data_IF_672455244464
#
_entry.id   IF_672455244464
#
_cell.length_a   1.000
_cell.length_b   1.000
_cell.length_c   1.000
_cell.angle_alpha   90.00
_cell.angle_beta   90.00
_cell.angle_gamma   90.00
#
_symmetry.space_group_name_H-M   'P 1'
#
loop_
_entity.id
_entity.type
_entity.pdbx_description
1 polymer ?
#
# COMPACT_ATOMS: atom_id res chain seq x y z
N UNK A 1 40.64 7.49 -33.97
CA UNK A 1 39.43 6.61 -33.07
C UNK A 1 39.85 6.88 -31.58
N UNK A 2 39.03 7.63 -30.98
CA UNK A 2 39.38 7.79 -29.67
C UNK A 2 37.81 7.94 -28.71
N UNK A 3 38.25 6.06 -28.03
CA UNK A 3 37.19 5.84 -27.21
C UNK A 3 37.71 5.53 -25.89
N UNK A 4 37.00 6.39 -24.87
CA UNK A 4 37.55 6.03 -23.27
C UNK A 4 36.29 6.47 -22.72
N UNK A 5 35.60 5.58 -21.70
CA UNK A 5 34.53 5.54 -21.48
C UNK A 5 34.84 6.14 -19.82
N UNK A 6 33.87 7.08 -19.12
CA UNK A 6 33.48 7.11 -18.03
C UNK A 6 33.15 6.30 -17.23
N UNK A 7 34.36 6.37 -16.32
CA UNK A 7 34.01 5.72 -15.08
C UNK A 7 33.65 6.39 -13.81
N UNK A 8 32.66 6.54 -12.80
CA UNK A 8 32.14 6.68 -11.54
C UNK A 8 32.91 6.04 -10.37
N UNK A 9 33.52 7.02 -10.04
CA UNK A 9 34.03 5.65 -8.40
C UNK A 9 33.27 6.00 -7.35
N UNK A 10 32.59 4.48 -6.91
CA UNK A 10 32.14 4.95 -5.43
C UNK A 10 33.31 4.21 -4.90
N UNK A 11 33.35 4.95 -3.76
CA UNK A 11 34.33 5.37 -2.40
C UNK A 11 33.15 4.24 -1.70
N UNK A 12 33.92 3.08 -1.05
CA UNK A 12 33.61 2.64 -0.11
C UNK A 12 34.35 3.22 1.12
N UNK A 13 33.81 3.50 2.17
CA UNK A 13 33.72 3.35 3.56
C UNK A 13 33.74 2.11 4.14
N UNK A 14 35.15 1.21 4.52
CA UNK A 14 35.01 0.53 5.47
C UNK A 14 36.00 1.12 6.65
N UNK A 15 34.69 1.20 7.85
CA UNK A 15 34.88 1.53 9.10
C UNK A 15 34.39 0.24 10.03
N UNK A 16 35.15 -0.78 10.20
CA UNK A 16 34.88 -2.06 11.52
C UNK A 16 36.59 -2.45 11.97
N UNK A 17 37.21 -1.85 12.82
CA UNK A 17 36.97 -1.89 14.25
C UNK A 17 36.66 -3.74 14.57
N UNK A 18 37.72 -3.58 15.93
CA UNK A 18 38.34 -4.78 16.20
C UNK A 18 37.05 -5.92 16.37
N UNK A 19 37.67 -6.99 16.24
CA UNK A 19 37.27 -8.73 16.90
C UNK A 19 37.00 -8.52 18.35
N UNK A 20 36.20 -8.86 18.50
CA UNK A 20 35.85 -9.73 19.90
C UNK A 20 34.37 -10.57 19.75
N UNK A 21 35.05 -11.71 19.83
CA UNK A 21 34.12 -13.10 19.71
C UNK A 21 33.18 -12.64 21.06
N UNK A 22 32.01 -12.38 20.38
CA UNK A 22 30.77 -12.89 21.30
C UNK A 22 29.21 -13.37 20.35
N UNK A 23 29.26 -14.82 20.83
CA UNK A 23 27.90 -15.11 19.90
C UNK A 23 27.20 -14.13 20.46
N UNK A 24 26.45 -13.37 19.56
CA UNK A 24 24.58 -12.48 19.61
C UNK A 24 25.42 -11.45 17.96
N UNK A 25 25.66 -11.48 17.31
CA UNK A 25 25.87 -11.32 15.94
C UNK A 25 24.57 -11.71 14.99
N UNK A 26 23.53 -10.80 15.73
CA UNK A 26 22.52 -10.69 14.69
C UNK A 26 22.81 -9.52 14.02
N UNK A 27 22.56 -9.49 12.47
CA UNK A 27 23.21 -8.77 11.53
C UNK A 27 22.34 -7.24 12.31
N UNK A 28 22.72 -6.27 12.61
CA UNK A 28 22.15 -5.20 13.51
C UNK A 28 21.44 -4.12 11.70
N UNK A 29 19.84 -4.40 11.93
CA UNK A 29 19.41 -3.70 11.03
C UNK A 29 20.17 -2.40 10.70
N UNK A 30 20.39 -1.79 9.54
CA UNK A 30 20.84 -0.13 8.96
C UNK A 30 19.80 -0.05 7.76
N UNK A 31 18.92 1.00 8.42
CA UNK A 31 18.17 1.55 7.53
C UNK A 31 18.47 1.58 6.15
N UNK A 32 18.18 1.72 5.29
CA UNK A 32 19.13 1.34 3.65
C UNK A 32 18.46 3.09 3.27
N UNK A 33 19.19 3.72 1.98
CA UNK A 33 18.91 5.24 1.91
C UNK A 33 17.42 5.20 1.18
N UNK A 34 17.00 6.13 1.46
CA UNK A 34 15.86 6.40 0.78
C UNK A 34 15.57 5.68 -0.78
N UNK A 35 16.47 6.00 -1.95
CA UNK A 35 16.46 5.45 -3.33
C UNK A 35 16.75 3.54 -3.24
N UNK A 36 17.41 2.97 -2.09
CA UNK A 36 17.26 1.93 -1.69
C UNK A 36 16.26 1.43 -1.20
N UNK A 37 15.45 2.02 -0.53
CA UNK A 37 14.17 1.54 0.16
C UNK A 37 13.13 1.82 -1.25
N UNK A 38 13.10 2.74 -1.99
CA UNK A 38 12.54 2.50 -3.37
C UNK A 38 12.61 1.66 -3.97
N UNK A 39 13.34 1.17 -4.46
CA UNK A 39 13.94 0.09 -5.12
C UNK A 39 13.37 -1.20 -4.88
N UNK A 40 13.58 -1.37 -3.19
CA UNK A 40 12.81 -2.53 -2.73
C UNK A 40 11.68 -2.80 -2.35
N UNK A 41 10.68 -1.38 -2.71
CA UNK A 41 9.59 -1.72 -2.90
C UNK A 41 8.93 -1.93 -3.61
N UNK A 42 9.50 -1.81 -5.22
CA UNK A 42 9.30 -1.77 -6.37
C UNK A 42 9.29 -3.16 -6.75
N UNK A 43 10.66 -3.36 -6.32
CA UNK A 43 10.64 -5.09 -6.53
C UNK A 43 9.71 -6.02 -5.54
N UNK A 44 9.77 -5.55 -4.24
CA UNK A 44 8.76 -6.56 -3.21
C UNK A 44 7.48 -6.03 -4.11
N UNK A 45 6.92 -5.60 -4.39
CA UNK A 45 5.88 -5.20 -5.47
C UNK A 45 5.31 -6.06 -6.73
N UNK A 46 6.69 -6.45 -7.12
CA UNK A 46 6.56 -7.00 -8.19
C UNK A 46 6.78 -8.45 -8.09
N UNK A 47 7.20 -9.06 -6.66
CA UNK A 47 7.14 -10.34 -6.17
C UNK A 47 6.11 -10.44 -5.67
N UNK A 48 5.22 -9.52 -5.17
CA UNK A 48 3.87 -10.13 -4.28
C UNK A 48 2.88 -9.76 -5.55
N UNK A 49 2.98 -9.59 -6.50
CA UNK A 49 2.18 -9.43 -8.05
C UNK A 49 2.15 -10.82 -8.61
N UNK A 50 3.38 -11.42 -8.62
CA UNK A 50 3.71 -12.78 -9.16
C UNK A 50 2.80 -13.45 -8.35
N UNK A 51 3.18 -13.47 -7.07
CA UNK A 51 3.07 -14.82 -5.65
C UNK A 51 1.56 -14.33 -5.38
N UNK A 52 0.89 -14.16 -6.48
CA UNK A 52 -0.70 -13.49 -5.59
C UNK A 52 -1.50 -13.99 -6.21
N UNK A 53 -2.53 -13.69 -5.90
CA UNK A 53 -4.51 -14.19 -7.08
C UNK A 53 -5.05 -13.17 -6.27
N UNK A 54 -6.51 -13.02 -6.95
CA UNK A 54 -7.81 -12.83 -6.26
C UNK A 54 -8.81 -14.14 -6.17
N UNK A 55 -9.29 -13.93 -4.61
CA UNK A 55 -10.13 -15.26 -4.70
C UNK A 55 -11.96 -14.93 -5.12
N UNK A 56 -12.35 -15.49 -5.35
CA UNK A 56 -13.83 -15.11 -6.06
C UNK A 56 -14.51 -14.12 -5.41
N UNK A 57 -14.45 -13.51 -4.23
CA UNK A 57 -14.60 -12.45 -3.64
C UNK A 57 -13.69 -11.31 -3.70
N UNK A 58 -12.55 -11.99 -4.40
CA UNK A 58 -11.51 -10.33 -4.71
C UNK A 58 -10.63 -10.16 -3.56
N UNK A 59 -10.83 -11.24 -2.85
CA UNK A 59 -9.54 -11.27 -1.59
C UNK A 59 -8.27 -11.49 -2.14
N UNK A 60 -7.06 -10.88 -1.70
CA UNK A 60 -5.55 -11.28 -2.05
C UNK A 60 -5.26 -12.38 -1.28
N UNK A 61 -4.81 -13.35 -2.29
CA UNK A 61 -4.43 -15.04 -1.26
C UNK A 61 -2.55 -14.69 -1.84
N UNK A 62 -1.91 -15.04 -1.03
CA UNK A 62 -0.53 -16.00 -1.97
C UNK A 62 -0.87 -17.39 -2.52
N UNK A 63 -0.18 -18.11 -3.52
CA UNK A 63 -0.23 -18.93 -3.85
C UNK A 63 0.51 -19.85 -3.42
N UNK A 64 -0.14 -21.22 -2.61
CA UNK A 64 0.43 -21.97 -1.73
C UNK A 64 1.59 -22.65 -2.44
N UNK A 65 2.34 -23.28 -1.81
CA UNK A 65 3.94 -23.70 -1.79
C UNK A 65 4.12 -25.07 -1.59
N UNK A 66 2.78 -25.79 -0.66
CA UNK A 66 2.42 -27.42 -0.79
C UNK A 66 1.16 -27.72 -1.16
N UNK A 67 0.40 -26.56 -1.44
CA UNK A 67 -0.77 -27.51 -2.44
C UNK A 67 -1.16 -26.81 -3.91
N UNK A 68 -1.34 -27.68 -4.79
CA UNK A 68 -1.90 -27.43 -5.69
C UNK A 68 -3.27 -26.62 -6.36
N UNK A 69 -4.10 -26.52 -5.42
CA UNK A 69 -4.99 -26.37 -5.70
C UNK A 69 -5.46 -24.84 -5.90
N UNK A 70 -4.72 -23.85 -5.94
CA UNK A 70 -4.58 -23.17 -6.37
C UNK A 70 -3.65 -22.59 -7.51
N UNK A 71 -3.37 -23.33 -8.56
CA UNK A 71 -2.48 -23.43 -9.53
C UNK A 71 -2.81 -22.52 -10.89
N UNK A 72 -3.95 -22.83 -10.94
CA UNK A 72 -4.86 -22.90 -11.90
C UNK A 72 -5.46 -21.09 -11.59
N UNK A 73 -5.18 -20.54 -10.96
CA UNK A 73 -5.76 -19.31 -10.35
C UNK A 73 -4.68 -18.04 -11.00
N UNK A 74 -4.88 -16.89 -11.59
CA UNK A 74 -4.55 -15.89 -12.62
C UNK A 74 -3.93 -14.96 -11.60
N UNK A 75 -2.44 -14.89 -11.98
CA UNK A 75 -1.79 -13.96 -10.91
C UNK A 75 -1.98 -12.50 -11.34
N UNK A 76 -2.11 -12.00 -10.29
CA UNK A 76 -2.10 -10.69 -10.14
C UNK A 76 -1.14 -9.82 -11.42
N UNK A 77 0.01 -9.87 -11.17
CA UNK A 77 0.37 -9.29 -12.47
C UNK A 77 0.44 -9.85 -13.63
N UNK A 78 -0.56 -10.18 -14.01
CA UNK A 78 -1.01 -10.83 -15.01
C UNK A 78 -2.45 -9.60 -15.77
N UNK A 79 -2.75 -9.18 -14.45
CA UNK A 79 -3.88 -8.00 -15.29
C UNK A 79 -3.48 -6.90 -15.53
N UNK A 80 -4.37 -6.37 -16.13
CA UNK A 80 -4.11 -4.69 -16.65
C UNK A 80 -3.74 -4.11 -15.54
N UNK A 81 -2.47 -3.29 -15.57
CA UNK A 81 -2.09 -2.53 -14.40
C UNK A 81 -1.76 -1.07 -15.05
N UNK A 82 -2.23 -0.25 -13.94
CA UNK A 82 -1.50 1.37 -14.00
C UNK A 82 -0.69 1.54 -13.49
N UNK A 83 0.49 2.39 -13.24
CA UNK A 83 1.49 3.11 -12.35
C UNK A 83 2.05 4.07 -12.49
N UNK A 84 1.16 5.00 -11.65
CA UNK A 84 0.65 6.62 -11.14
C UNK A 84 2.74 7.02 -11.36
N UNK A 85 2.72 8.35 -11.61
CA UNK A 85 4.05 9.34 -11.14
C UNK A 85 4.60 8.89 -10.13
N UNK A 86 3.85 8.34 -8.82
CA UNK A 86 4.98 8.56 -7.57
C UNK A 86 4.88 6.81 -7.45
N UNK A 87 4.48 6.28 -8.28
CA UNK A 87 4.88 4.64 -8.22
C UNK A 87 3.34 3.93 -7.52
N UNK A 88 2.45 4.42 -7.54
CA UNK A 88 1.05 3.70 -6.96
C UNK A 88 0.30 3.02 -8.09
N UNK A 89 0.71 1.29 -7.57
CA UNK A 89 -0.28 0.88 -8.86
C UNK A 89 -1.77 0.57 -8.53
N UNK A 90 -2.31 0.49 -9.77
CA UNK A 90 -3.61 0.65 -9.59
C UNK A 90 -4.12 -1.28 -10.80
N UNK A 91 -5.12 -2.07 -9.88
CA UNK A 91 -5.15 -3.20 -10.29
C UNK A 91 -6.78 -3.53 -10.39
N UNK A 92 -7.63 -2.76 -11.50
CA UNK A 92 -9.19 -2.81 -11.26
C UNK A 92 -9.49 -4.54 -11.54
N UNK A 93 -10.13 -4.98 -10.93
CA UNK A 93 -10.68 -6.34 -10.89
C UNK A 93 -11.86 -6.63 -12.43
N UNK A 94 -11.71 -7.50 -13.15
CA UNK A 94 -12.67 -7.07 -14.40
C UNK A 94 -14.02 -6.89 -14.12
N UNK A 95 -14.21 -8.26 -13.53
CA UNK A 95 -16.02 -8.87 -13.31
C UNK A 95 -16.44 -8.22 -12.12
N UNK A 96 -15.53 -7.16 -11.09
CA UNK A 96 -16.21 -6.49 -10.05
C UNK A 96 -16.10 -5.37 -10.21
N UNK A 97 -16.18 -4.46 -11.57
CA UNK A 97 -16.52 -3.24 -11.50
C UNK A 97 -18.00 -3.37 -11.87
N UNK A 98 -18.38 -1.83 -11.23
CA UNK A 98 -19.58 -1.25 -11.61
C UNK A 98 -19.98 -0.82 -12.71
N UNK A 99 -21.33 -1.54 -13.45
CA UNK A 99 -21.82 -1.24 -14.49
C UNK A 99 -22.30 0.32 -14.41
N UNK A 100 -23.09 0.75 -13.38
CA UNK A 100 -23.39 2.13 -13.27
C UNK A 100 -23.17 2.72 -12.10
N UNK A 101 -21.53 2.72 -11.87
CA UNK A 101 -20.29 3.58 -11.38
C UNK A 101 -20.71 5.15 -11.13
N UNK A 102 -20.26 6.11 -10.31
CA UNK A 102 -19.95 7.16 -10.20
C UNK A 102 -18.89 7.58 -10.13
N UNK A 103 -18.33 8.53 -11.14
CA UNK A 103 -16.48 9.01 -10.25
C UNK A 103 -16.45 9.37 -9.17
N UNK A 104 -15.24 9.05 -8.81
CA UNK A 104 -14.63 9.76 -7.70
C UNK A 104 -13.81 11.22 -7.74
N UNK A 105 -14.66 12.33 -7.18
CA UNK A 105 -13.70 13.15 -7.20
C UNK A 105 -12.61 13.30 -6.07
N UNK A 106 -11.52 13.83 -6.54
CA UNK A 106 -10.58 14.24 -5.22
C UNK A 106 -10.96 14.63 -4.05
N UNK A 107 -12.54 15.52 -3.65
CA UNK A 107 -12.70 16.09 -2.68
C UNK A 107 -14.01 15.59 -2.23
N UNK A 108 -14.83 14.14 -3.11
CA UNK A 108 -15.64 13.46 -2.10
C UNK A 108 -15.55 12.94 -1.23
N UNK A 109 -16.93 12.61 -0.71
CA UNK A 109 -17.03 11.80 0.54
C UNK A 109 -17.32 10.60 0.26
N UNK A 110 -16.51 9.58 0.40
CA UNK A 110 -17.17 8.19 0.62
C UNK A 110 -17.41 7.30 1.34
N UNK A 111 -18.05 6.35 1.16
CA UNK A 111 -17.85 4.80 1.86
C UNK A 111 -17.58 3.65 1.49
N UNK A 112 -16.31 3.03 2.31
CA UNK A 112 -15.45 2.08 1.74
C UNK A 112 -15.04 1.15 2.88
N UNK A 113 -15.41 -0.48 2.12
CA UNK A 113 -14.98 -1.31 2.74
C UNK A 113 -13.20 -1.68 2.24
N UNK A 114 -12.36 -1.61 3.29
CA UNK A 114 -11.35 -2.07 2.92
C UNK A 114 -10.42 -3.63 3.79
N UNK A 115 -9.64 -4.48 2.89
CA UNK A 115 -8.62 -4.62 3.78
C UNK A 115 -6.86 -4.76 3.40
N UNK A 116 -6.68 -3.33 4.40
CA UNK A 116 -5.41 -2.89 3.54
C UNK A 116 -4.32 -4.01 4.72
N UNK A 117 -3.46 -3.70 4.35
CA UNK A 117 -2.01 -4.86 4.66
C UNK A 117 -0.86 -4.22 4.34
N UNK A 118 0.12 -3.56 5.59
CA UNK A 118 1.11 -2.78 5.45
C UNK A 118 2.31 -3.76 5.60
N UNK A 119 2.87 -3.59 4.51
CA UNK A 119 4.36 -4.58 4.00
C UNK A 119 5.80 -3.57 4.47
N UNK A 120 6.95 -4.38 4.91
CA UNK A 120 8.15 -3.91 4.90
C UNK A 120 8.93 -4.68 4.00
N UNK A 121 9.35 -4.10 2.70
CA UNK A 121 10.17 -4.56 1.80
C UNK A 121 11.70 -4.52 2.29
N UNK A 122 12.28 -5.84 2.48
CA UNK A 122 13.72 -5.98 2.63
C UNK A 122 14.11 -6.69 2.26
N UNK A 123 15.71 -6.93 1.79
CA UNK A 123 16.35 -7.51 1.17
C UNK A 123 16.67 -8.84 2.40
N UNK A 124 16.77 -9.99 2.15
CA UNK A 124 16.75 -10.64 3.71
C UNK A 124 17.68 -12.17 2.13
N UNK A 125 18.53 -12.56 2.27
CA UNK A 125 19.36 -14.17 1.91
C UNK A 125 19.52 -13.38 0.47
N UNK A 126 19.84 -12.12 -0.02
CA UNK A 126 19.91 -11.31 -1.45
C UNK A 126 18.68 -11.86 -2.05
N UNK A 127 17.66 -11.29 -1.63
CA UNK A 127 15.98 -11.46 -2.14
C UNK A 127 15.41 -10.45 -2.15
N UNK A 128 14.55 -9.72 -3.04
CA UNK A 128 14.00 -8.41 -2.19
C UNK A 128 12.60 -9.01 -1.86
N UNK A 129 11.79 -8.75 -0.80
CA UNK A 129 10.28 -8.93 -0.87
C UNK A 129 9.93 -9.09 0.22
N UNK A 130 8.18 -8.47 0.61
CA UNK A 130 8.13 -7.88 1.16
C UNK A 130 8.21 -8.72 2.73
N UNK A 131 8.62 -8.48 4.01
CA UNK A 131 8.34 -9.19 5.31
C UNK A 131 7.34 -9.13 6.06
N UNK A 132 6.84 -9.79 6.78
CA UNK A 132 5.40 -10.02 7.57
C UNK A 132 4.67 -8.92 7.72
N UNK A 133 3.56 -8.76 6.74
CA UNK A 133 2.79 -8.14 6.47
C UNK A 133 1.65 -7.58 7.84
N UNK A 134 1.54 -6.42 8.76
CA UNK A 134 0.20 -6.35 9.37
C UNK A 134 -0.77 -5.95 8.74
N UNK A 135 -1.84 -5.82 9.34
CA UNK A 135 -3.13 -5.45 9.06
C UNK A 135 -3.70 -4.09 9.74
N UNK A 136 -3.35 -3.45 8.68
CA UNK A 136 -3.76 -1.93 9.07
C UNK A 136 -4.69 -1.31 9.15
N UNK A 137 -5.90 -1.70 7.82
CA UNK A 137 -7.32 -1.75 8.15
C UNK A 137 -8.24 -3.05 7.80
N UNK A 138 -9.44 -3.37 8.47
CA UNK A 138 -9.91 -4.39 8.68
C UNK A 138 -11.55 -4.22 8.08
N UNK A 139 -12.44 -3.82 7.86
CA UNK A 139 -13.75 -3.24 7.73
C UNK A 139 -14.39 -4.63 7.38
N UNK A 140 -13.69 -5.55 6.03
CA UNK A 140 -14.54 -6.87 5.97
C UNK A 140 -14.54 -7.55 6.99
N UNK A 141 -13.71 -8.13 7.75
CA UNK A 141 -13.71 -8.96 8.58
C UNK A 141 -13.47 -8.19 9.97
N UNK A 142 -13.49 -6.97 10.47
CA UNK A 142 -13.59 -6.31 12.06
C UNK A 142 -14.73 -5.64 11.63
N UNK A 143 -14.95 -4.73 11.35
CA UNK A 143 -16.12 -3.95 12.08
C UNK A 143 -17.31 -4.57 10.98
N UNK A 144 -17.27 -5.22 9.85
CA UNK A 144 -18.69 -5.35 9.10
C UNK A 144 -19.05 -4.10 8.51
N UNK A 145 -18.82 -3.11 8.42
CA UNK A 145 -19.52 -1.52 8.28
C UNK A 145 -18.13 -0.97 6.90
N UNK A 146 -19.14 -0.29 5.98
CA UNK A 146 -18.04 0.56 5.26
C UNK A 146 -17.91 1.42 6.50
N UNK A 147 -16.53 2.30 6.05
CA UNK A 147 -16.39 3.58 6.62
C UNK A 147 -16.53 4.65 5.94
N UNK A 148 -16.48 5.77 6.25
CA UNK A 148 -16.74 6.93 6.07
C UNK A 148 -15.58 7.84 6.15
N UNK A 149 -15.27 7.97 4.94
CA UNK A 149 -13.77 9.35 4.88
C UNK A 149 -12.76 8.99 6.12
N UNK A 150 -11.96 7.24 5.95
CA UNK A 150 -11.15 7.01 6.30
C UNK A 150 -10.12 8.23 6.38
N UNK A 151 -9.24 8.63 7.53
CA UNK A 151 -8.11 9.37 7.83
C UNK A 151 -7.36 9.55 6.81
N UNK A 152 -6.90 8.27 6.07
CA UNK A 152 -5.91 8.03 5.34
C UNK A 152 -5.96 8.50 3.91
N UNK A 153 -7.67 8.53 3.51
CA UNK A 153 -7.96 9.24 2.43
C UNK A 153 -8.62 10.55 2.41
N UNK A 154 -9.18 11.33 3.38
CA UNK A 154 -9.52 12.71 3.76
C UNK A 154 -9.68 13.01 5.14
N UNK A 155 -9.09 14.26 5.61
CA UNK A 155 -9.15 14.62 6.95
C UNK A 155 -9.98 16.07 6.93
N UNK A 156 -10.70 16.32 8.01
CA UNK A 156 -11.10 17.88 7.72
C UNK A 156 -10.53 19.07 8.32
N UNK A 157 -10.46 20.40 8.07
CA UNK A 157 -9.92 21.29 9.06
C UNK A 157 -9.69 21.24 10.19
N UNK A 158 -11.28 20.92 10.60
CA UNK A 158 -11.70 20.99 12.46
C UNK A 158 -10.87 19.96 12.74
N UNK A 159 -10.63 18.54 12.43
CA UNK A 159 -9.80 17.26 13.35
C UNK A 159 -8.13 17.36 12.99
N UNK A 160 -7.76 18.52 11.95
CA UNK A 160 -6.52 18.63 11.78
C UNK A 160 -6.47 19.96 12.98
N UNK A 161 -7.29 20.87 13.02
CA UNK A 161 -7.19 22.17 14.27
C UNK A 161 -7.51 21.22 15.66
N UNK A 162 -8.07 20.54 16.31
CA UNK A 162 -8.08 19.69 16.89
C UNK A 162 -7.25 18.87 17.98
N UNK A 163 -6.02 18.30 16.86
CA UNK A 163 -4.92 17.84 16.65
C UNK A 163 -3.53 18.51 16.83
N UNK A 164 -3.75 19.79 16.54
CA UNK A 164 -2.99 20.56 16.36
C UNK A 164 -1.85 20.33 15.33
N UNK A 165 -1.83 19.89 14.22
CA UNK A 165 -1.24 19.97 13.29
C UNK A 165 -2.16 20.00 11.82
N UNK A 166 -1.63 20.77 11.09
CA UNK A 166 -2.38 21.21 9.56
C UNK A 166 -2.01 20.65 8.37
N UNK A 167 -0.47 19.75 8.51
CA UNK A 167 -0.01 19.09 7.92
C UNK A 167 -0.66 17.55 7.07
N UNK A 168 -1.97 17.40 6.09
CA UNK A 168 -2.43 16.49 6.03
C UNK A 168 -1.71 15.57 5.46
N UNK A 169 -0.63 16.16 5.21
CA UNK A 169 0.37 13.94 4.81
C UNK A 169 0.49 13.47 5.72
N UNK A 170 0.11 14.01 7.32
CA UNK A 170 0.36 13.55 8.69
C UNK A 170 -1.15 12.46 8.64
N UNK A 171 -1.69 12.59 7.69
CA UNK A 171 -2.84 12.01 8.10
C UNK A 171 -3.43 11.04 6.28
N UNK A 172 -3.05 11.62 5.60
CA UNK A 172 -3.91 11.15 4.34
C UNK A 172 -2.10 10.76 3.52
N UNK A 173 -2.61 9.75 3.05
CA UNK A 173 -1.64 8.65 1.89
C UNK A 173 -2.04 9.35 0.21
N UNK A 174 -1.07 10.23 -0.06
CA UNK A 174 -1.00 11.19 -1.40
C UNK A 174 -1.57 9.85 -2.52
N UNK A 175 -0.81 8.91 -2.24
CA UNK A 175 -1.10 7.87 -3.41
C UNK A 175 -2.12 7.22 -3.59
N UNK A 176 -3.01 7.04 -2.62
CA UNK A 176 -3.89 6.09 -2.45
C UNK A 176 -4.99 6.94 -2.74
N UNK A 177 -5.45 8.51 -2.23
CA UNK A 177 -5.97 9.46 -2.06
C UNK A 177 -6.04 9.95 -4.08
N UNK A 178 -4.70 9.72 -4.85
CA UNK A 178 -5.12 9.86 -6.11
C UNK A 178 -5.41 8.69 -6.91
N UNK A 179 -4.87 7.60 -6.76
CA UNK A 179 -5.18 6.48 -7.22
C UNK A 179 -6.97 5.93 -7.35
N UNK A 180 -7.34 6.30 -6.05
CA UNK A 180 -9.36 6.01 -5.58
C UNK A 180 -9.95 6.93 -6.83
N UNK A 181 -9.24 7.73 -7.16
CA UNK A 181 -9.90 8.54 -8.66
C UNK A 181 -10.32 8.33 -9.93
N UNK A 182 -9.72 6.27 -10.08
CA UNK A 182 -9.31 5.96 -11.39
C UNK A 182 -10.27 4.72 -10.98
N UNK A 183 -10.78 5.05 -9.55
CA UNK A 183 -11.84 4.34 -9.79
C UNK A 183 -13.21 5.08 -9.75
N UNK A 184 -14.66 4.07 -9.98
CA UNK A 184 -16.04 4.22 -10.16
C UNK A 184 -16.45 3.60 -8.82
N UNK A 185 -17.13 4.62 -8.19
CA UNK A 185 -18.02 3.68 -6.70
C UNK A 185 -19.01 3.18 -7.16
N UNK A 186 -19.50 2.41 -6.47
CA UNK A 186 -20.28 1.14 -6.79
C UNK A 186 -21.88 1.30 -6.99
N UNK A 187 -22.26 2.35 -5.88
CA UNK A 187 -23.55 2.84 -5.56
C UNK A 187 -24.52 2.32 -5.07
N UNK A 188 -24.08 1.39 -3.99
CA UNK A 188 -24.74 0.15 -3.13
C UNK A 188 -24.93 0.58 -1.85
N UNK A 189 -25.96 0.22 -1.51
CA UNK A 189 -26.18 0.00 0.27
C UNK A 189 -24.97 -0.74 1.39
N UNK A 190 -24.88 -0.33 2.01
CA UNK A 190 -24.05 -0.53 3.29
C UNK A 190 -24.15 -1.87 4.13
N UNK A 191 -25.02 -2.04 3.33
CA UNK A 191 -25.43 -3.81 3.67
C UNK A 191 -25.10 -4.58 3.01
N UNK A 192 -25.01 -4.22 1.77
CA UNK A 192 -24.59 -5.42 0.75
C UNK A 192 -22.84 -6.46 1.01
N UNK A 193 -23.18 -7.30 0.88
CA UNK A 193 -21.73 -8.33 0.94
C UNK A 193 -20.59 -7.35 -0.13
N UNK A 194 -19.54 -7.11 0.54
CA UNK A 194 -18.60 -6.87 -0.43
C UNK A 194 -17.93 -7.57 -1.40
N UNK A 195 -17.94 -7.18 -2.85
CA UNK A 195 -17.51 -7.53 -4.09
C UNK A 195 -16.33 -7.00 -4.57
N UNK A 196 -15.23 -7.18 -3.67
CA UNK A 196 -13.96 -6.48 -4.06
C UNK A 196 -13.63 -5.98 -5.69
N UNK A 197 -13.16 -4.56 -5.81
CA UNK A 197 -13.62 -4.56 -7.19
C UNK A 197 -11.92 -3.92 -7.77
N UNK A 198 -10.98 -4.14 -6.66
CA UNK A 198 -9.83 -4.18 -7.06
C UNK A 198 -8.81 -3.80 -5.73
N UNK A 199 -7.35 -3.83 -6.41
CA UNK A 199 -6.78 -3.49 -5.54
C UNK A 199 -5.43 -1.98 -6.02
N UNK A 200 -5.12 -1.05 -4.75
CA UNK A 200 -4.60 -0.44 -4.99
C UNK A 200 -3.19 -0.52 -4.15
N UNK A 201 -2.00 -0.15 -4.49
CA UNK A 201 -0.53 -0.90 -4.20
C UNK A 201 0.25 0.60 -3.90
N UNK A 202 0.08 0.92 -2.52
CA UNK A 202 0.57 2.39 -2.24
C UNK A 202 2.42 2.17 -1.93
N UNK A 203 3.56 2.23 -2.88
CA UNK A 203 4.57 2.73 -2.08
C UNK A 203 5.09 2.87 -1.17
N UNK A 204 5.88 3.05 -0.31
CA UNK A 204 6.01 3.26 0.52
C UNK A 204 6.52 5.72 0.71
N UNK A 205 7.08 5.40 -0.64
CA UNK A 205 6.97 6.82 -0.97
C UNK A 205 5.62 7.65 -0.89
N UNK A 206 4.90 6.94 -1.62
CA UNK A 206 3.42 7.73 -1.87
C UNK A 206 2.66 7.59 -0.72
N UNK A 207 3.04 6.50 0.23
CA UNK A 207 2.32 6.88 1.75
C UNK A 207 3.02 7.69 2.43
N UNK A 208 3.12 7.30 4.13
CA UNK A 208 3.98 8.01 4.75
C UNK A 208 5.88 8.07 4.80
N UNK A 209 6.38 6.96 3.88
CA UNK A 209 7.83 7.48 3.60
C UNK A 209 8.48 7.26 5.10
N UNK A 210 9.27 8.05 5.19
CA UNK A 210 10.36 8.13 6.67
C UNK A 210 9.39 9.62 7.41
N UNK A 211 8.45 10.32 7.06
CA UNK A 211 7.23 11.10 7.59
C UNK A 211 6.80 10.91 8.65
N UNK A 212 6.59 11.87 9.71
CA UNK A 212 5.54 11.55 10.73
C UNK A 212 4.05 11.56 10.85
N UNK A 213 3.32 10.56 11.06
CA UNK A 213 1.96 9.82 10.79
C UNK A 213 1.06 10.12 12.05
N UNK A 214 -0.23 10.45 11.98
CA UNK A 214 -0.83 10.49 12.61
C UNK A 214 -1.23 8.90 13.39
N UNK A 215 -1.18 8.87 15.04
CA UNK A 215 -1.09 7.49 15.31
C UNK A 215 -2.20 7.73 16.01
N UNK A 216 -3.69 7.42 15.54
CA UNK A 216 -5.13 7.12 15.52
C UNK A 216 -5.41 5.57 16.48
N UNK A 217 -6.27 5.93 17.49
CA UNK A 217 -6.50 4.61 17.87
C UNK A 217 -7.15 3.66 16.96
N UNK A 218 -7.36 4.02 15.87
CA UNK A 218 -7.57 2.87 14.54
C UNK A 218 -6.37 3.03 13.54
N UNK A 219 -4.96 3.22 13.74
CA UNK A 219 -3.67 2.62 13.70
C UNK A 219 -3.29 1.82 14.05
N UNK A 220 -2.39 0.87 13.44
CA UNK A 220 -1.81 0.52 14.37
C UNK A 220 -0.49 0.69 15.22
N UNK A 221 -0.54 0.30 16.40
CA UNK A 221 0.82 0.34 16.77
C UNK A 221 2.10 0.20 16.57
N UNK A 222 2.31 -0.78 15.71
CA UNK A 222 4.03 -0.59 14.51
C UNK A 222 3.61 0.37 13.56
N UNK A 223 5.14 0.96 13.25
CA UNK A 223 5.96 1.84 12.41
C UNK A 223 5.03 1.61 10.81
N UNK A 224 4.75 2.92 10.95
CA UNK A 224 4.41 2.90 9.51
C UNK A 224 5.15 3.67 8.25
N UNK A 225 6.57 3.62 8.98
CA UNK A 225 7.93 3.80 8.46
C UNK A 225 8.20 2.84 7.08
N UNK A 226 9.11 3.41 5.84
CA UNK A 226 8.80 2.06 4.89
C UNK A 226 8.11 1.32 4.44
N UNK A 227 6.95 1.27 5.30
CA UNK A 227 5.56 0.73 4.49
C UNK A 227 4.92 1.23 3.30
N UNK A 228 4.47 0.16 2.40
CA UNK A 228 3.95 -0.31 1.44
C UNK A 228 2.66 -0.42 1.57
N UNK A 229 1.97 -0.44 1.14
CA UNK A 229 0.10 -0.35 1.90
C UNK A 229 -0.48 -1.00 0.71
N UNK A 230 -1.24 -2.41 0.85
CA UNK A 230 -1.73 -2.88 -0.41
C UNK A 230 -3.37 -2.95 0.28
N UNK A 231 -3.82 -2.03 -0.39
CA UNK A 231 -5.05 -1.77 -0.09
C UNK A 231 -6.40 -2.55 -1.00
N UNK A 232 -7.21 -3.28 -0.75
CA UNK A 232 -8.21 -4.31 -1.47
C UNK A 232 -9.37 -3.86 -0.57
N UNK A 233 -10.08 -3.51 -1.64
CA UNK A 233 -11.41 -2.87 -1.36
C UNK A 233 -12.69 -2.38 -2.24
N UNK A 234 -13.58 -2.25 -1.63
CA UNK A 234 -15.02 -1.76 -2.59
C UNK A 234 -15.37 -0.26 -1.95
N UNK A 235 -15.66 0.42 -2.70
CA UNK A 235 -16.11 2.07 -2.70
C UNK A 235 -17.77 1.57 -2.92
N UNK A 236 -18.45 1.74 -1.67
CA UNK A 236 -19.71 1.49 -2.05
C UNK A 236 -20.65 3.13 -2.19
N UNK A 237 -20.33 4.13 -1.78
CA UNK A 237 -21.05 5.19 -2.44
C UNK A 237 -20.00 6.23 -2.34
N UNK A 238 -20.23 7.36 -3.29
CA UNK A 238 -19.21 8.37 -3.33
C UNK A 238 -20.17 9.87 -3.88
N UNK A 239 -19.84 10.72 -2.59
CA UNK A 239 -20.71 12.27 -2.54
C UNK A 239 -20.15 13.15 -2.36
N UNK A 240 -20.40 14.03 -3.58
CA UNK A 240 -19.86 15.34 -3.56
C UNK A 240 -20.35 15.88 -1.97
N UNK A 241 -18.99 16.15 -1.37
CA UNK A 241 -19.05 16.46 0.27
C UNK A 241 -19.94 17.79 0.03
N UNK A 242 -20.48 17.78 1.35
CA UNK A 242 -21.39 19.17 1.75
C UNK A 242 -20.53 20.13 2.07
N UNK A 243 -21.19 21.09 1.76
CA UNK A 243 -20.13 22.45 1.81
C UNK A 243 -20.44 22.59 3.54
N UNK A 244 -18.99 23.20 4.25
CA UNK A 244 -19.50 23.26 5.53
C UNK A 244 -20.56 24.47 6.24
#
# INVERSE_FOLDING_TARGET
>A
MKKILFGFAVCALALQSCKKDNADDAPVYTEPTIDVQNQYDDQAITKFLDNSYFDAQGNIKTFSTTSTDDDNETKLSTYPKETLSNGTIIIKRPDAQPLQGKPIAATDSIRIMSTTTAYWATNEDNEVKFRYGFLFSNDIYGSGNPQVDPLYYYVTEKFMADHNNTDRNVYQMAGFHEALQHFNSCEIDDSVTPNLQGVIIVPSRAAFARNSYFQAPSYPSASLRNRTMVFNFQVYKSITRPKP
#
